data_IF_135457952749
#
_entry.id   IF_135457952749
#
_cell.length_a   1.000
_cell.length_b   1.000
_cell.length_c   1.000
_cell.angle_alpha   90.00
_cell.angle_beta   90.00
_cell.angle_gamma   90.00
#
_symmetry.space_group_name_H-M   'P 1'
#
loop_
_entity.id
_entity.type
_entity.pdbx_description
1 polymer ?
#
# COMPACT_ATOMS: atom_id res chain seq x y z
N UNK A 1 10.05 -21.62 -0.90
CA UNK A 1 10.35 -20.49 -1.61
C UNK A 1 11.42 -20.18 -0.69
N UNK A 2 12.54 -19.31 -0.69
CA UNK A 2 13.66 -18.93 -0.26
C UNK A 2 13.83 -17.92 0.45
N UNK A 3 13.91 -17.97 2.03
CA UNK A 3 14.12 -16.91 3.35
C UNK A 3 15.35 -16.39 3.33
N UNK A 4 15.60 -15.36 3.06
CA UNK A 4 16.61 -14.47 3.42
C UNK A 4 17.05 -13.72 5.06
N UNK A 5 18.05 -13.70 5.66
CA UNK A 5 18.20 -12.77 6.87
C UNK A 5 19.59 -12.21 6.49
N UNK A 6 19.49 -11.36 7.54
CA UNK A 6 21.23 -10.93 7.66
C UNK A 6 21.13 -9.98 8.74
N UNK A 7 22.43 -10.56 9.74
CA UNK A 7 22.43 -9.79 11.20
C UNK A 7 23.91 -9.44 11.36
N UNK A 8 24.12 -8.70 12.52
CA UNK A 8 25.75 -8.00 12.27
C UNK A 8 26.15 -9.18 13.86
N UNK A 9 27.43 -9.08 13.25
CA UNK A 9 28.37 -10.34 14.37
C UNK A 9 29.45 -8.98 14.67
N UNK A 10 29.67 -8.75 15.95
CA UNK A 10 30.13 -8.07 17.06
C UNK A 10 31.36 -8.13 17.73
N UNK A 11 31.52 -9.39 18.20
CA UNK A 11 32.42 -9.91 19.48
C UNK A 11 32.94 -11.12 19.03
N UNK A 12 32.29 -12.08 18.53
CA UNK A 12 32.89 -13.28 18.71
C UNK A 12 32.48 -14.17 17.37
N UNK A 13 33.93 -13.58 16.53
CA UNK A 13 33.55 -13.73 14.96
C UNK A 13 34.39 -15.58 14.82
N UNK A 14 35.15 -15.99 15.43
CA UNK A 14 35.67 -17.20 15.43
C UNK A 14 34.47 -18.03 15.93
N UNK A 15 33.56 -18.25 16.72
CA UNK A 15 32.54 -18.49 17.09
C UNK A 15 31.73 -18.92 16.29
N UNK A 16 31.77 -17.69 15.77
CA UNK A 16 30.26 -18.00 14.54
C UNK A 16 30.98 -18.65 13.05
N UNK A 17 32.30 -18.60 12.78
CA UNK A 17 33.01 -19.53 11.94
C UNK A 17 32.98 -21.02 12.53
N UNK A 18 33.10 -20.95 13.13
CA UNK A 18 33.64 -22.72 14.34
C UNK A 18 32.02 -23.41 13.79
N UNK A 19 30.87 -22.38 14.13
CA UNK A 19 29.36 -22.67 14.13
C UNK A 19 28.92 -23.26 13.08
N UNK A 20 29.40 -21.96 11.78
CA UNK A 20 28.42 -22.65 10.68
C UNK A 20 29.61 -23.63 9.78
N UNK A 21 30.96 -23.71 10.31
CA UNK A 21 31.98 -24.77 9.53
C UNK A 21 31.90 -26.35 9.99
N UNK A 22 30.95 -26.52 11.31
CA UNK A 22 30.81 -27.69 11.89
C UNK A 22 30.48 -29.01 10.47
N UNK A 23 31.70 -29.74 10.71
CA UNK A 23 31.46 -30.98 9.88
C UNK A 23 30.18 -31.66 10.07
N UNK A 24 29.44 -32.16 10.77
CA UNK A 24 28.36 -32.78 11.32
C UNK A 24 27.37 -32.31 9.84
N UNK A 25 27.55 -30.59 9.81
CA UNK A 25 26.30 -30.19 9.40
C UNK A 25 26.80 -29.94 7.84
N UNK A 26 27.83 -29.97 7.24
CA UNK A 26 28.52 -29.49 6.20
C UNK A 26 28.85 -30.58 5.31
N UNK A 27 28.40 -31.75 5.40
CA UNK A 27 28.44 -33.25 4.46
C UNK A 27 30.30 -33.71 5.12
N UNK A 28 30.89 -33.34 6.11
CA UNK A 28 32.42 -33.76 6.29
C UNK A 28 33.02 -32.30 5.08
N UNK A 29 32.61 -31.04 5.37
CA UNK A 29 33.36 -30.03 5.21
C UNK A 29 33.05 -29.91 3.72
N UNK A 30 32.94 -30.30 2.82
CA UNK A 30 32.85 -30.56 0.91
C UNK A 30 31.92 -29.46 1.05
N UNK A 31 30.89 -28.82 1.67
CA UNK A 31 30.04 -27.82 1.16
C UNK A 31 30.42 -26.02 1.57
N UNK A 32 31.90 -26.55 1.82
CA UNK A 32 32.80 -25.29 2.20
C UNK A 32 33.39 -24.81 1.29
N UNK A 33 32.74 -23.42 1.05
CA UNK A 33 33.59 -22.30 0.23
C UNK A 33 34.33 -21.41 0.82
N UNK A 34 35.27 -20.20 0.47
CA UNK A 34 35.64 -18.93 0.86
C UNK A 34 35.78 -18.39 -0.34
N UNK A 35 36.08 -17.01 -0.35
CA UNK A 35 36.50 -16.13 -1.01
C UNK A 35 37.21 -14.47 -0.65
N UNK A 36 38.74 -14.52 -0.99
CA UNK A 36 39.83 -13.48 -0.35
C UNK A 36 39.86 -14.12 1.39
N UNK A 37 39.71 -15.49 1.62
CA UNK A 37 40.27 -15.62 2.75
C UNK A 37 40.77 -17.13 2.64
N UNK A 38 41.02 -17.79 3.83
CA UNK A 38 41.15 -19.25 4.51
C UNK A 38 39.95 -19.43 5.63
N UNK A 39 39.01 -20.19 5.35
CA UNK A 39 38.22 -20.78 6.14
C UNK A 39 38.44 -20.32 7.79
N UNK A 40 39.75 -21.05 8.18
CA UNK A 40 40.24 -21.29 9.08
C UNK A 40 40.46 -20.47 10.03
N UNK A 41 41.14 -18.83 8.82
CA UNK A 41 41.56 -18.04 9.42
C UNK A 41 40.56 -16.98 9.02
N UNK A 42 39.84 -16.80 8.83
CA UNK A 42 39.06 -16.06 7.81
C UNK A 42 38.95 -14.73 9.12
N UNK A 43 38.70 -15.29 10.52
CA UNK A 43 38.52 -13.86 12.01
C UNK A 43 39.93 -13.18 11.72
N UNK A 44 41.00 -13.79 11.46
CA UNK A 44 42.16 -13.14 11.48
C UNK A 44 42.54 -12.57 10.45
N UNK A 45 42.39 -12.76 9.36
CA UNK A 45 42.28 -12.08 7.74
C UNK A 45 41.23 -10.80 8.01
N UNK A 46 39.79 -11.26 8.15
CA UNK A 46 39.29 -9.51 8.00
C UNK A 46 39.64 -8.68 9.36
N UNK A 47 39.97 -8.72 10.61
CA UNK A 47 40.84 -8.14 11.38
C UNK A 47 41.67 -7.26 10.58
N UNK A 48 42.74 -8.22 10.02
CA UNK A 48 43.27 -7.46 9.33
C UNK A 48 43.67 -6.50 8.12
N UNK A 49 42.52 -7.15 6.77
CA UNK A 49 42.02 -6.14 6.03
C UNK A 49 41.40 -4.84 7.06
N UNK A 50 40.88 -4.90 8.19
CA UNK A 50 40.09 -3.58 9.03
C UNK A 50 41.28 -2.84 9.27
N UNK A 51 42.74 -3.36 9.64
CA UNK A 51 43.74 -2.72 10.09
C UNK A 51 44.48 -2.35 9.27
N UNK A 52 45.04 -2.52 7.65
CA UNK A 52 45.32 -2.38 6.87
C UNK A 52 44.03 -0.93 6.22
N UNK A 53 43.08 -1.33 5.98
CA UNK A 53 41.80 -0.01 5.30
C UNK A 53 41.96 1.10 6.85
N UNK A 54 42.75 0.61 7.95
CA UNK A 54 42.34 1.98 8.81
C UNK A 54 40.89 1.93 9.39
N UNK A 55 39.85 1.51 9.22
CA UNK A 55 38.47 1.14 9.40
C UNK A 55 38.15 1.12 10.57
N UNK A 56 37.15 2.65 10.82
CA UNK A 56 37.31 2.11 12.42
C UNK A 56 35.65 1.39 12.71
N UNK A 57 34.76 0.59 12.06
CA UNK A 57 33.86 -0.37 11.75
C UNK A 57 33.59 -0.89 12.91
N UNK A 58 32.52 -1.01 14.12
CA UNK A 58 32.43 -1.60 15.30
C UNK A 58 32.01 -2.78 15.26
N UNK A 59 31.68 -3.15 13.26
CA UNK A 59 30.82 -4.25 13.56
C UNK A 59 31.99 -5.53 12.57
N UNK A 60 32.25 -6.63 12.91
CA UNK A 60 33.57 -7.35 12.38
C UNK A 60 32.93 -8.10 11.54
N UNK A 61 31.81 -8.25 11.29
CA UNK A 61 31.64 -9.70 10.14
C UNK A 61 29.63 -8.98 9.92
N UNK A 62 29.38 -9.87 8.97
CA UNK A 62 27.86 -9.77 8.92
C UNK A 62 27.25 -11.49 8.38
N UNK A 63 26.15 -12.00 9.08
CA UNK A 63 25.75 -13.12 8.83
C UNK A 63 24.78 -13.10 7.88
N UNK A 64 24.58 -13.36 6.40
CA UNK A 64 23.71 -13.83 5.57
C UNK A 64 23.57 -15.56 5.37
N UNK A 65 22.10 -15.41 5.93
CA UNK A 65 21.34 -16.99 5.84
C UNK A 65 20.22 -16.74 4.40
N UNK A 66 20.48 -17.88 3.55
CA UNK A 66 19.81 -17.77 2.78
C UNK A 66 19.13 -19.43 3.01
N UNK A 67 17.68 -20.04 3.04
CA UNK A 67 17.11 -20.70 3.74
C UNK A 67 16.07 -21.18 2.58
N UNK A 68 16.10 -22.52 1.81
CA UNK A 68 15.04 -23.20 1.11
C UNK A 68 14.27 -23.73 2.07
N UNK A 69 12.97 -24.33 0.97
CA UNK A 69 11.84 -25.41 1.41
C UNK A 69 12.73 -26.22 1.82
N UNK A 70 11.82 -27.20 2.42
CA UNK A 70 12.34 -28.81 2.54
C UNK A 70 12.40 -29.32 1.24
N UNK A 71 13.12 -29.94 1.04
CA UNK A 71 13.22 -30.99 -0.77
C UNK A 71 13.20 -30.21 -1.82
N UNK A 72 13.14 -29.24 -1.50
CA UNK A 72 13.31 -27.90 -2.69
C UNK A 72 14.14 -28.08 -3.78
N UNK A 73 15.78 -27.99 -3.28
CA UNK A 73 17.02 -28.16 -3.90
C UNK A 73 17.79 -29.26 -3.31
N UNK A 74 18.98 -29.30 -3.67
CA UNK A 74 19.68 -30.34 -3.45
C UNK A 74 21.13 -29.64 -2.77
N UNK A 75 22.07 -30.24 -1.79
CA UNK A 75 22.74 -29.80 -1.32
C UNK A 75 24.38 -28.83 -2.00
N UNK A 76 24.33 -29.25 -3.31
CA UNK A 76 25.45 -29.06 -4.31
C UNK A 76 24.56 -27.58 -4.16
N UNK A 77 23.21 -27.80 -5.65
CA UNK A 77 22.36 -27.05 -5.92
C UNK A 77 22.60 -25.65 -4.91
N UNK A 78 22.15 -26.16 -3.93
CA UNK A 78 21.88 -25.09 -2.99
C UNK A 78 23.18 -23.98 -2.72
N UNK A 79 24.05 -24.72 -2.43
CA UNK A 79 25.74 -24.10 -2.25
C UNK A 79 25.94 -23.39 -3.90
N UNK A 80 25.79 -23.97 -4.98
CA UNK A 80 25.98 -23.16 -5.99
C UNK A 80 25.54 -21.65 -5.80
N UNK A 81 23.82 -21.78 -5.47
CA UNK A 81 23.34 -20.64 -5.79
C UNK A 81 23.57 -19.69 -4.37
N UNK A 82 23.91 -20.26 -3.80
CA UNK A 82 24.97 -19.68 -2.32
C UNK A 82 25.78 -18.96 -2.91
N UNK A 83 26.92 -19.03 -3.79
CA UNK A 83 27.99 -18.79 -4.57
C UNK A 83 27.46 -17.72 -5.08
N UNK A 84 26.39 -17.83 -5.95
CA UNK A 84 26.25 -17.13 -6.94
C UNK A 84 25.49 -15.45 -6.58
N UNK A 85 24.60 -15.77 -5.51
CA UNK A 85 24.59 -15.05 -4.45
C UNK A 85 25.62 -14.43 -3.68
N UNK A 86 26.28 -14.53 -3.41
CA UNK A 86 27.96 -13.58 -2.82
C UNK A 86 28.33 -13.31 -3.91
N UNK A 87 28.60 -13.78 -4.88
CA UNK A 87 29.16 -12.63 -6.27
C UNK A 87 28.15 -11.61 -6.58
N UNK A 88 26.71 -11.63 -7.11
CA UNK A 88 25.85 -10.52 -7.19
C UNK A 88 25.47 -9.77 -6.20
N UNK A 89 26.06 -9.74 -4.63
CA UNK A 89 25.82 -8.90 -3.46
C UNK A 89 27.13 -8.54 -3.14
N UNK A 90 28.34 -9.28 -2.98
CA UNK A 90 29.61 -8.66 -2.72
C UNK A 90 29.87 -7.90 -3.68
N UNK A 91 30.16 -8.60 -4.66
CA UNK A 91 31.07 -8.02 -6.47
C UNK A 91 32.45 -8.31 -6.13
N UNK A 92 32.91 -9.55 -5.18
CA UNK A 92 34.30 -9.27 -5.29
C UNK A 92 34.69 -8.40 -4.35
N UNK A 93 34.31 -7.91 -3.59
CA UNK A 93 34.71 -6.75 -2.88
C UNK A 93 34.89 -6.98 -1.14
N UNK A 94 34.41 -7.72 -0.44
CA UNK A 94 34.60 -8.66 0.13
C UNK A 94 34.90 -9.65 0.49
N UNK A 95 36.27 -10.29 2.17
CA UNK A 95 35.89 -11.44 2.25
C UNK A 95 34.84 -12.38 2.54
N UNK A 96 34.53 -13.98 2.30
CA UNK A 96 33.57 -14.47 2.69
C UNK A 96 33.95 -15.75 3.03
N UNK A 97 33.33 -16.67 3.69
CA UNK A 97 32.91 -18.33 4.14
C UNK A 97 31.08 -18.30 4.10
N UNK A 98 31.37 -19.18 3.00
CA UNK A 98 29.87 -19.62 2.65
C UNK A 98 29.97 -21.49 3.55
N UNK A 99 28.60 -22.06 3.62
CA UNK A 99 28.44 -23.28 4.39
C UNK A 99 27.21 -23.22 4.01
N UNK A 100 26.70 -24.42 3.63
CA UNK A 100 25.70 -25.43 3.46
C UNK A 100 25.40 -26.31 4.29
N UNK A 101 24.21 -26.08 5.13
CA UNK A 101 23.95 -26.55 6.24
C UNK A 101 22.82 -27.48 5.57
N UNK A 102 22.95 -28.80 5.97
CA UNK A 102 22.24 -30.53 5.86
C UNK A 102 21.63 -30.51 7.54
N UNK A 103 21.75 -30.59 8.18
CA UNK A 103 21.49 -30.67 9.49
C UNK A 103 19.69 -30.58 10.23
N UNK A 104 19.54 -29.61 9.49
CA UNK A 104 17.65 -29.41 9.56
C UNK A 104 17.12 -30.37 8.42
N UNK A 105 15.97 -30.06 8.85
CA UNK A 105 14.72 -30.59 7.90
C UNK A 105 14.51 -29.80 6.26
N UNK A 106 15.21 -28.62 6.33
CA UNK A 106 15.89 -27.90 5.68
C UNK A 106 17.26 -27.65 4.92
N UNK A 107 17.40 -27.11 3.57
CA UNK A 107 18.98 -26.63 3.33
C UNK A 107 18.87 -25.17 3.50
N UNK A 108 20.03 -24.63 3.94
CA UNK A 108 20.19 -23.14 4.18
C UNK A 108 21.84 -23.16 3.79
N UNK A 109 21.87 -21.98 3.35
CA UNK A 109 23.46 -21.22 3.43
C UNK A 109 23.88 -20.55 4.14
N UNK A 110 24.71 -20.27 5.07
CA UNK A 110 25.18 -19.65 6.07
C UNK A 110 26.57 -18.66 5.33
N UNK A 111 26.37 -17.40 4.69
CA UNK A 111 27.61 -16.83 4.16
C UNK A 111 27.83 -15.70 5.65
N UNK A 112 28.95 -16.14 5.75
CA UNK A 112 29.68 -14.40 6.88
C UNK A 112 30.70 -14.13 6.23
N UNK A 113 30.87 -12.71 6.00
CA UNK A 113 31.56 -11.54 5.04
C UNK A 113 31.99 -10.82 5.86
N UNK A 114 33.02 -10.26 5.51
CA UNK A 114 33.54 -9.20 5.90
C UNK A 114 32.63 -8.17 6.25
N UNK A 115 32.91 -6.95 6.98
CA UNK A 115 32.38 -5.63 7.32
C UNK A 115 32.76 -4.61 6.31
N UNK A 116 33.95 -5.15 6.33
CA UNK A 116 34.93 -3.58 5.55
C UNK A 116 35.39 -4.22 4.26
N UNK A 117 35.13 -3.39 3.24
CA UNK A 117 35.64 -3.81 1.56
C UNK A 117 37.13 -3.54 1.98
N UNK A 118 37.88 -4.72 1.33
CA UNK A 118 39.10 -4.68 1.11
C UNK A 118 39.57 -3.91 0.01
N UNK A 119 38.76 -3.34 -1.36
CA UNK A 119 38.59 -2.44 -2.33
C UNK A 119 38.66 -1.20 -1.86
N UNK A 120 37.87 -0.48 -1.04
CA UNK A 120 37.40 0.50 -0.59
C UNK A 120 37.39 1.46 0.63
N UNK A 121 37.86 0.45 1.83
CA UNK A 121 38.26 0.35 3.35
C UNK A 121 36.78 0.35 3.67
N UNK A 122 35.59 0.75 3.41
CA UNK A 122 34.49 1.31 3.66
C UNK A 122 33.47 0.33 4.38
N UNK A 123 32.43 0.67 5.75
CA UNK A 123 31.81 -0.51 5.94
C UNK A 123 30.64 -0.70 5.16
N UNK A 124 30.49 -2.44 5.11
CA UNK A 124 28.71 -2.53 4.76
C UNK A 124 27.62 -1.92 5.07
N UNK A 125 26.91 -1.48 4.01
CA UNK A 125 26.01 -0.72 4.23
C UNK A 125 24.61 -1.56 4.54
N UNK A 126 24.58 -2.16 5.68
CA UNK A 126 22.84 -2.98 5.74
C UNK A 126 22.02 -1.76 6.18
N UNK A 127 21.18 -1.87 5.57
CA UNK A 127 19.92 -0.71 5.72
C UNK A 127 18.47 -1.46 4.84
N UNK A 128 17.42 -1.03 5.41
CA UNK A 128 16.66 -1.73 4.42
C UNK A 128 16.19 -1.99 3.33
N UNK A 129 16.68 -1.09 2.81
CA UNK A 129 16.89 -0.95 0.98
C UNK A 129 17.89 -1.97 0.79
N UNK A 130 19.20 -2.15 1.19
CA UNK A 130 20.44 -3.01 1.10
C UNK A 130 19.96 -4.50 1.50
N UNK A 131 19.04 -4.73 2.36
CA UNK A 131 18.32 -5.83 2.25
C UNK A 131 17.18 -6.68 1.69
N UNK A 132 16.20 -5.39 0.88
CA UNK A 132 15.39 -5.66 -0.37
C UNK A 132 16.09 -6.46 -1.56
N UNK A 133 17.14 -5.56 -1.23
CA UNK A 133 18.20 -6.14 -2.93
C UNK A 133 18.60 -7.82 -2.58
N UNK A 134 19.00 -7.93 -1.14
CA UNK A 134 19.46 -8.96 -1.20
C UNK A 134 18.36 -10.21 -1.76
N UNK A 135 17.35 -9.61 -0.86
CA UNK A 135 15.93 -10.99 -1.02
C UNK A 135 15.67 -11.23 -2.69
N UNK A 136 15.68 -9.74 -3.53
CA UNK A 136 15.74 -9.99 -4.46
C UNK A 136 16.47 -10.40 -5.27
N UNK A 137 17.75 -10.25 -5.86
CA UNK A 137 18.92 -11.19 -6.09
C UNK A 137 18.30 -12.94 -5.41
N UNK A 138 18.41 -13.04 -4.76
CA UNK A 138 17.89 -14.51 -3.88
C UNK A 138 16.53 -14.80 -5.11
N UNK A 139 15.63 -13.99 -4.94
CA UNK A 139 14.35 -14.65 -5.68
C UNK A 139 14.84 -15.04 -7.22
N UNK A 140 15.38 -13.68 -7.47
CA UNK A 140 15.93 -13.99 -9.33
C UNK A 140 16.46 -15.36 -9.39
N UNK A 141 17.76 -15.76 -8.63
CA UNK A 141 18.38 -16.71 -8.42
C UNK A 141 17.59 -18.02 -8.03
N UNK A 142 17.07 -17.66 -7.37
CA UNK A 142 15.86 -19.37 -6.84
C UNK A 142 14.64 -19.05 -8.65
N UNK A 143 14.56 -18.44 -9.01
CA UNK A 143 13.78 -18.18 -10.29
C UNK A 143 14.45 -19.26 -11.61
N UNK A 144 16.01 -18.86 -11.87
CA UNK A 144 16.28 -18.79 -12.59
C UNK A 144 16.77 -20.71 -12.36
N UNK A 145 16.74 -20.71 -11.37
CA UNK A 145 16.85 -22.35 -10.91
C UNK A 145 15.74 -23.13 -11.13
N UNK A 146 14.71 -22.83 -11.50
CA UNK A 146 13.72 -23.48 -11.13
C UNK A 146 12.94 -23.90 -9.78
N UNK A 147 13.45 -22.80 -8.97
CA UNK A 147 12.57 -23.12 -7.54
C UNK A 147 11.66 -22.21 -7.31
N UNK A 148 10.92 -22.57 -6.12
CA UNK A 148 9.59 -21.45 -6.02
C UNK A 148 9.79 -20.03 -5.45
N UNK A 149 9.10 -19.02 -6.05
CA UNK A 149 9.44 -17.81 -5.80
C UNK A 149 7.83 -17.21 -5.59
N UNK A 150 7.86 -16.33 -4.52
CA UNK A 150 6.57 -15.35 -4.72
C UNK A 150 6.07 -14.96 -5.60
N UNK A 151 5.09 -15.46 -6.38
CA UNK A 151 3.92 -15.12 -7.60
C UNK A 151 4.14 -13.64 -7.34
N UNK A 152 4.66 -13.09 -9.06
CA UNK A 152 4.56 -11.78 -9.06
C UNK A 152 3.11 -10.86 -8.90
N UNK A 153 2.07 -11.60 -9.35
CA UNK A 153 1.01 -10.91 -9.45
C UNK A 153 0.24 -10.53 -7.95
N UNK A 154 1.02 -11.71 -7.19
CA UNK A 154 0.42 -11.75 -5.90
C UNK A 154 1.31 -10.46 -5.25
N UNK A 155 2.87 -10.47 -5.77
CA UNK A 155 3.13 -9.11 -5.31
C UNK A 155 2.85 -7.87 -5.65
N UNK A 156 2.45 -7.96 -7.11
CA UNK A 156 1.99 -6.51 -7.75
C UNK A 156 0.42 -6.21 -6.80
N UNK A 157 -0.67 -7.17 -6.66
CA UNK A 157 -1.91 -6.57 -5.61
C UNK A 157 -1.47 -6.46 -4.55
N UNK A 158 -0.45 -6.63 -3.30
CA UNK A 158 -0.15 -6.61 -2.70
C UNK A 158 0.73 -5.52 -2.24
N UNK A 159 1.35 -5.35 -3.14
CA UNK A 159 1.89 -3.57 -2.98
C UNK A 159 0.84 -2.44 -3.36
N UNK A 160 -0.28 -3.17 -4.81
CA UNK A 160 -1.27 -2.05 -4.53
C UNK A 160 -2.32 -1.90 -3.80
N UNK A 161 -2.33 -3.12 -3.06
CA UNK A 161 -3.81 -2.84 -2.13
C UNK A 161 -3.20 -3.80 -0.71
N UNK A 162 -2.00 -3.34 -0.20
CA UNK A 162 -1.62 -4.02 1.29
C UNK A 162 -2.60 -2.74 1.86
N UNK A 163 -3.54 -3.29 3.17
CA UNK A 163 -3.81 -2.57 3.87
C UNK A 163 -2.44 -2.20 5.13
N UNK A 164 -1.38 -1.15 4.88
CA UNK A 164 -1.06 -0.12 5.33
C UNK A 164 -1.90 0.40 6.00
N UNK A 165 -2.47 -0.01 7.27
CA UNK A 165 -4.11 0.89 7.85
C UNK A 165 -3.49 2.19 7.81
N UNK A 166 -4.28 2.60 7.23
CA UNK A 166 -4.68 4.44 7.11
C UNK A 166 -5.02 4.45 9.02
N UNK A 167 -4.28 5.10 9.12
CA UNK A 167 -3.81 6.30 10.60
C UNK A 167 -5.31 6.29 10.68
N UNK A 168 -5.94 6.25 12.15
CA UNK A 168 -7.37 6.65 12.16
C UNK A 168 -7.69 8.49 12.02
N UNK A 169 -6.30 9.01 11.87
CA UNK A 169 -6.21 10.86 11.13
C UNK A 169 -6.50 10.36 9.69
N UNK A 170 -5.66 9.51 9.07
CA UNK A 170 -5.39 9.51 7.64
C UNK A 170 -7.15 8.72 6.98
N UNK A 171 -7.68 7.85 8.16
CA UNK A 171 -9.18 7.55 7.23
C UNK A 171 -10.22 8.60 7.83
N UNK A 172 -10.53 9.06 8.96
CA UNK A 172 -11.26 10.58 9.46
C UNK A 172 -11.07 11.32 8.38
N UNK A 173 -9.66 11.54 7.90
CA UNK A 173 -9.76 13.07 6.94
C UNK A 173 -9.77 12.94 6.02
N UNK A 174 -9.82 11.15 5.12
CA UNK A 174 -10.31 10.75 4.32
C UNK A 174 -11.89 10.71 3.65
N UNK A 175 -12.33 10.46 4.72
CA UNK A 175 -13.81 10.46 5.31
C UNK A 175 -14.34 12.03 5.04
N UNK A 176 -14.19 12.56 5.75
CA UNK A 176 -13.95 14.45 5.36
C UNK A 176 -13.88 15.07 4.16
N UNK A 177 -12.89 14.40 3.92
CA UNK A 177 -12.55 14.95 2.31
C UNK A 177 -11.42 15.89 2.37
N UNK A 178 -10.31 16.33 3.34
CA UNK A 178 -9.10 16.66 3.66
C UNK A 178 -7.90 16.17 3.73
N UNK A 179 -7.74 15.06 3.30
CA UNK A 179 -6.62 14.21 3.27
C UNK A 179 -5.75 15.12 1.86
N UNK A 180 -4.84 16.10 2.74
CA UNK A 180 -3.87 16.77 1.71
C UNK A 180 -3.58 15.89 0.59
N UNK A 181 -2.75 14.18 1.12
CA UNK A 181 -2.39 13.36 0.30
C UNK A 181 -3.14 13.07 -0.90
N UNK A 182 -4.00 12.43 -0.91
CA UNK A 182 -5.76 12.51 -1.87
C UNK A 182 -5.61 13.94 -2.59
N UNK A 183 -5.78 15.24 -1.86
CA UNK A 183 -6.18 16.11 -3.06
C UNK A 183 -4.85 16.36 -3.66
N UNK A 184 -3.38 16.38 -3.60
CA UNK A 184 -1.90 16.32 -3.81
C UNK A 184 -2.16 15.20 -5.23
N UNK A 185 -2.38 14.00 -4.77
CA UNK A 185 -2.74 12.82 -5.81
C UNK A 185 -3.70 13.62 -7.22
N UNK A 186 -4.94 13.87 -6.67
CA UNK A 186 -5.61 14.18 -7.91
C UNK A 186 -5.36 15.34 -8.43
N UNK A 187 -4.46 16.51 -7.97
CA UNK A 187 -3.97 17.56 -8.39
C UNK A 187 -2.77 16.78 -9.45
N UNK A 188 -2.10 15.88 -9.29
CA UNK A 188 -1.00 15.69 -9.94
C UNK A 188 -1.40 15.08 -11.11
N UNK A 189 -2.76 13.85 -10.63
CA UNK A 189 -3.18 13.16 -12.25
C UNK A 189 -4.13 14.04 -13.08
N UNK A 190 -4.74 15.52 -12.61
CA UNK A 190 -5.23 16.30 -13.67
C UNK A 190 -4.11 17.26 -14.13
N UNK A 191 -3.28 17.19 -13.90
CA UNK A 191 -1.85 17.92 -14.43
C UNK A 191 -1.75 17.24 -15.26
N UNK A 192 -0.86 15.84 -15.62
CA UNK A 192 -1.10 14.78 -16.06
C UNK A 192 -1.53 14.94 -17.46
N UNK A 193 -3.06 14.89 -16.78
CA UNK A 193 -3.87 14.65 -17.77
C UNK A 193 -3.41 16.25 -19.09
N UNK A 194 -3.83 16.99 -18.58
CA UNK A 194 -3.44 18.60 -19.69
C UNK A 194 -2.24 18.64 -20.22
N UNK A 195 -1.10 18.45 -19.34
CA UNK A 195 0.19 18.25 -20.18
C UNK A 195 0.55 17.09 -20.65
N UNK A 196 0.81 17.84 -22.34
CA UNK A 196 1.80 16.91 -23.16
C UNK A 196 2.86 16.37 -23.01
N UNK A 197 3.78 17.94 -22.23
CA UNK A 197 5.01 18.17 -21.78
C UNK A 197 5.50 18.25 -20.53
N UNK A 198 6.29 17.34 -19.84
CA UNK A 198 6.80 17.55 -18.65
C UNK A 198 7.09 19.08 -17.56
N UNK A 199 7.57 20.10 -18.60
CA UNK A 199 7.42 21.25 -18.78
C UNK A 199 5.95 21.69 -17.71
N UNK A 200 5.12 21.12 -19.05
CA UNK A 200 3.48 21.76 -19.02
C UNK A 200 3.18 21.67 -17.30
N UNK A 201 2.92 19.89 -17.04
CA UNK A 201 2.41 19.57 -15.83
C UNK A 201 3.47 20.40 -14.60
N UNK A 202 4.67 20.94 -14.99
CA UNK A 202 5.16 21.47 -13.80
C UNK A 202 4.39 22.97 -13.62
N UNK A 203 4.42 23.58 -15.16
CA UNK A 203 3.36 25.12 -14.73
C UNK A 203 2.07 24.22 -14.46
N UNK A 204 1.21 23.76 -14.73
CA UNK A 204 0.06 23.49 -14.15
C UNK A 204 -0.32 23.30 -12.95
N UNK A 205 0.86 22.63 -12.41
CA UNK A 205 0.53 21.98 -10.88
C UNK A 205 0.85 23.27 -9.85
N UNK A 206 1.86 24.55 -10.29
CA UNK A 206 2.02 26.04 -10.07
C UNK A 206 0.62 26.70 -9.95
N UNK A 207 -0.10 26.41 -11.11
CA UNK A 207 -1.44 27.40 -11.27
C UNK A 207 -2.44 26.53 -10.44
N UNK A 208 -2.37 24.65 -10.32
CA UNK A 208 -3.47 24.41 -9.02
C UNK A 208 -2.84 25.11 -7.18
N UNK A 209 -2.00 26.25 -7.64
CA UNK A 209 -1.34 26.26 -6.25
C UNK A 209 -0.10 25.74 -5.74
N UNK A 210 0.31 24.80 -6.12
CA UNK A 210 1.34 24.13 -5.52
C UNK A 210 3.24 24.94 -5.71
N UNK A 211 3.93 25.08 -4.24
CA UNK A 211 5.18 25.48 -5.01
C UNK A 211 5.96 23.69 -5.49
N UNK A 212 6.73 24.31 -6.25
CA UNK A 212 7.38 22.82 -6.39
C UNK A 212 9.01 22.86 -6.15
N UNK A 213 9.68 21.47 -5.48
CA UNK A 213 10.87 21.54 -5.46
C UNK A 213 11.52 20.67 -6.28
N UNK A 214 12.10 20.67 -7.24
CA UNK A 214 12.57 19.94 -8.31
C UNK A 214 14.38 19.25 -7.47
N UNK A 215 14.50 18.02 -6.90
CA UNK A 215 15.73 17.98 -6.49
C UNK A 215 15.85 16.45 -6.62
N UNK A 216 16.23 14.88 -5.77
CA UNK A 216 16.08 13.86 -5.85
C UNK A 216 14.66 13.24 -5.35
N UNK A 217 13.89 13.93 -5.62
CA UNK A 217 12.49 13.40 -5.43
C UNK A 217 11.29 14.78 -6.06
N UNK A 218 10.62 14.71 -6.55
CA UNK A 218 9.72 15.93 -7.25
C UNK A 218 8.88 15.88 -6.15
N UNK A 219 8.88 17.19 -5.12
CA UNK A 219 8.56 17.73 -3.97
C UNK A 219 7.00 19.15 -3.95
N UNK A 220 6.09 18.74 -3.41
CA UNK A 220 4.76 19.78 -3.69
C UNK A 220 4.44 20.26 -2.16
N UNK A 221 4.14 21.39 -2.06
CA UNK A 221 3.62 22.09 -1.17
C UNK A 221 2.36 23.09 -1.35
N UNK A 222 1.36 23.27 -1.09
CA UNK A 222 0.02 23.77 -1.44
C UNK A 222 0.28 25.62 -1.07
N UNK A 223 0.05 26.64 -1.19
CA UNK A 223 0.83 27.80 -1.35
C UNK A 223 -0.23 28.34 0.20
N UNK A 224 -1.10 27.93 0.32
CA UNK A 224 -2.10 28.27 1.76
C UNK A 224 -1.62 27.55 2.72
N UNK A 225 -0.56 27.18 3.01
CA UNK A 225 0.63 26.58 3.55
C UNK A 225 1.50 26.73 3.93
N UNK A 226 1.95 28.11 3.41
CA UNK A 226 3.16 28.64 2.93
C UNK A 226 4.50 28.43 4.18
N UNK A 227 3.33 29.28 5.71
CA UNK A 227 3.91 29.53 6.53
C UNK A 227 4.70 28.37 7.56
N UNK A 228 3.58 27.47 7.66
CA UNK A 228 3.20 26.15 8.77
C UNK A 228 3.85 24.46 7.91
N UNK A 229 3.75 24.80 6.75
CA UNK A 229 3.33 23.59 5.88
C UNK A 229 5.23 23.25 5.30
N UNK A 230 5.37 21.51 4.91
CA UNK A 230 6.35 20.68 4.92
C UNK A 230 6.08 19.75 3.32
N UNK A 231 7.17 20.15 2.79
CA UNK A 231 7.09 19.74 1.03
C UNK A 231 6.75 18.02 1.55
N UNK A 232 5.59 17.87 0.49
CA UNK A 232 5.37 16.57 0.40
C UNK A 232 6.33 15.98 -0.59
N UNK A 233 7.12 14.93 -0.26
CA UNK A 233 7.94 14.34 -1.39
C UNK A 233 6.75 13.55 -2.43
N UNK A 234 7.16 13.47 -3.25
CA UNK A 234 6.54 12.62 -4.49
C UNK A 234 7.19 10.97 -4.59
N UNK A 235 6.81 10.19 -3.86
CA UNK A 235 8.00 8.90 -3.18
C UNK A 235 6.48 8.15 -3.75
N UNK A 236 7.12 6.59 -4.02
CA UNK A 236 6.68 5.31 -3.64
C UNK A 236 5.65 5.17 -2.28
N UNK A 237 6.51 5.36 -1.41
CA UNK A 237 6.00 5.03 0.20
C UNK A 237 5.06 6.41 0.35
N UNK A 238 5.55 7.39 -0.22
CA UNK A 238 4.43 8.59 0.08
C UNK A 238 3.52 8.77 -0.65
N UNK A 239 3.36 8.91 -1.67
CA UNK A 239 2.08 9.13 -2.89
C UNK A 239 2.00 7.98 -3.36
N UNK A 240 2.55 6.71 -3.17
CA UNK A 240 1.99 5.77 -4.19
C UNK A 240 3.15 5.67 -5.55
N UNK A 241 3.53 4.17 -6.26
CA UNK A 241 4.07 4.31 -7.10
C UNK A 241 4.15 4.96 -8.32
N UNK A 242 2.95 5.19 -8.94
CA UNK A 242 2.54 5.99 -10.18
C UNK A 242 2.85 7.42 -9.68
N UNK A 243 3.06 7.83 -8.88
CA UNK A 243 3.34 9.16 -8.33
C UNK A 243 5.20 9.73 -8.40
N UNK A 244 5.77 8.68 -8.66
CA UNK A 244 7.12 9.23 -8.94
C UNK A 244 7.57 9.65 -10.27
N UNK A 245 8.66 10.94 -10.30
CA UNK A 245 9.14 11.40 -10.85
C UNK A 245 9.11 10.92 -11.95
N UNK A 246 9.60 9.72 -11.79
CA UNK A 246 9.69 8.62 -13.26
C UNK A 246 8.34 8.62 -13.74
N UNK A 247 7.51 7.66 -13.20
CA UNK A 247 6.25 7.69 -13.52
C UNK A 247 5.27 8.88 -13.86
N UNK A 248 5.56 9.52 -13.76
CA UNK A 248 4.70 10.77 -13.89
C UNK A 248 5.19 11.23 -15.39
N UNK A 249 6.62 11.05 -15.90
CA UNK A 249 7.14 11.38 -16.92
C UNK A 249 6.53 10.59 -17.68
N UNK A 250 6.79 9.02 -17.32
CA UNK A 250 6.09 7.96 -18.28
C UNK A 250 4.78 8.34 -18.89
N UNK A 251 4.20 8.62 -17.57
CA UNK A 251 2.42 8.81 -17.82
C UNK A 251 2.23 10.07 -18.62
N UNK A 252 3.40 10.78 -18.94
CA UNK A 252 3.02 11.67 -19.72
C UNK A 252 3.33 11.53 -21.43
N UNK A 253 4.47 10.74 -21.84
CA UNK A 253 4.75 10.69 -22.86
C UNK A 253 4.15 9.07 -23.14
N UNK A 254 3.19 8.48 -22.68
CA UNK A 254 2.57 7.38 -22.93
C UNK A 254 0.98 7.29 -22.67
N UNK A 255 0.00 8.27 -22.98
CA UNK A 255 -1.09 8.71 -22.15
C UNK A 255 -1.98 7.52 -23.17
N UNK A 256 -1.86 6.60 -23.75
CA UNK A 256 -2.62 5.78 -24.00
C UNK A 256 -2.77 4.17 -23.21
N UNK A 257 -1.15 4.13 -23.25
CA UNK A 257 -1.41 3.02 -21.98
C UNK A 257 -2.09 3.40 -20.41
N UNK A 258 -1.65 4.30 -19.86
CA UNK A 258 -2.21 4.66 -18.79
C UNK A 258 -3.31 5.73 -18.73
N UNK A 259 -4.23 5.41 -19.59
CA UNK A 259 -5.65 5.84 -19.90
C UNK A 259 -6.74 5.10 -19.14
N UNK A 260 -6.05 3.95 -18.52
CA UNK A 260 -6.94 3.01 -17.74
C UNK A 260 -7.19 3.54 -15.94
N UNK A 261 -6.06 4.78 -15.69
CA UNK A 261 -6.15 5.40 -14.72
C UNK A 261 -6.17 6.62 -14.63
N UNK A 262 -6.98 6.95 -15.83
CA UNK A 262 -6.85 8.71 -16.07
C UNK A 262 -8.57 8.96 -15.64
N UNK A 263 -10.02 7.81 -16.21
CA UNK A 263 -10.87 7.76 -16.30
C UNK A 263 -11.39 7.43 -14.91
N UNK A 264 -10.69 7.82 -13.86
CA UNK A 264 -11.25 8.50 -12.39
C UNK A 264 -11.37 9.66 -12.28
N UNK A 265 -12.64 9.95 -12.78
CA UNK A 265 -13.23 11.48 -12.48
C UNK A 265 -13.52 11.39 -10.92
N UNK A 266 -12.49 11.30 -10.25
CA UNK A 266 -12.47 11.54 -8.61
C UNK A 266 -13.13 13.31 -8.74
N UNK A 267 -14.19 13.75 -8.80
CA UNK A 267 -15.12 14.72 -8.86
C UNK A 267 -15.84 14.77 -7.01
N UNK A 268 -14.25 14.77 -6.83
CA UNK A 268 -14.67 15.35 -5.36
C UNK A 268 -14.45 17.15 -5.70
N UNK A 269 -15.51 17.47 -6.31
CA UNK A 269 -15.45 18.74 -5.82
C UNK A 269 -15.72 19.27 -4.19
N UNK A 270 -14.93 19.98 -4.09
CA UNK A 270 -15.32 20.71 -2.28
C UNK A 270 -16.87 20.76 -2.68
N UNK A 271 -18.12 19.97 -2.39
CA UNK A 271 -19.13 20.73 -1.95
C UNK A 271 -18.70 21.43 -0.56
N UNK A 272 -18.12 22.79 -0.60
CA UNK A 272 -18.14 23.95 0.56
C UNK A 272 -19.70 23.23 0.89
N UNK A 273 -19.64 22.71 2.23
CA UNK A 273 -21.14 22.56 2.95
C UNK A 273 -20.92 23.84 3.58
N UNK A 274 -21.15 24.89 2.45
CA UNK A 274 -22.12 26.39 3.15
C UNK A 274 -22.86 25.95 3.94
N UNK A 275 -23.62 25.70 5.55
CA UNK A 275 -24.37 25.81 6.09
C UNK A 275 -25.76 26.40 5.32
N UNK A 276 -26.23 25.71 4.49
CA UNK A 276 -27.84 26.51 3.95
C UNK A 276 -27.97 27.13 5.11
N UNK A 277 -28.37 28.44 4.60
CA UNK A 277 -29.00 29.53 6.05
C UNK A 277 -30.03 28.93 6.22
N UNK A 278 -30.99 29.30 7.63
CA UNK A 278 -32.09 28.45 8.04
C UNK A 278 -33.31 29.65 8.56
N UNK A 279 -34.40 29.40 7.91
CA UNK A 279 -35.09 30.23 8.24
C UNK A 279 -35.56 30.73 10.09
N UNK A 280 -35.74 31.77 10.45
CA UNK A 280 -35.67 32.38 11.75
C UNK A 280 -37.27 32.10 11.97
N UNK A 281 -37.32 31.23 13.15
CA UNK A 281 -38.77 31.05 13.46
C UNK A 281 -39.30 32.35 14.16
N UNK A 282 -40.23 33.55 13.84
CA UNK A 282 -41.03 34.45 14.32
C UNK A 282 -41.66 34.22 15.38
N UNK A 283 -41.77 33.18 15.42
CA UNK A 283 -43.12 33.25 16.44
C UNK A 283 -42.26 32.93 18.19
N UNK A 284 -41.63 32.05 18.09
CA UNK A 284 -40.69 31.01 19.14
C UNK A 284 -39.28 32.06 19.54
N UNK A 285 -38.88 32.53 18.64
CA UNK A 285 -37.26 33.14 18.90
C UNK A 285 -37.42 35.01 20.19
N UNK A 286 -37.40 34.83 20.91
CA UNK A 286 -37.35 35.65 22.15
C UNK A 286 -36.21 36.84 21.72
N UNK A 287 -35.22 36.78 20.90
CA UNK A 287 -34.76 38.10 20.57
C UNK A 287 -35.50 38.71 19.30
N UNK A 288 -36.63 38.18 18.24
CA UNK A 288 -37.46 38.33 17.64
C UNK A 288 -38.78 39.44 18.17
N UNK A 289 -39.13 38.93 19.66
CA UNK A 289 -39.67 39.65 20.32
C UNK A 289 -39.18 40.99 21.12
N UNK A 290 -38.08 40.53 21.47
CA UNK A 290 -37.86 41.98 22.32
C UNK A 290 -36.84 43.13 21.19
N UNK A 291 -36.50 42.89 20.38
CA UNK A 291 -35.59 43.79 19.33
C UNK A 291 -36.51 44.10 17.67
N UNK A 292 -36.99 45.14 18.05
CA UNK A 292 -37.38 45.64 16.17
C UNK A 292 -36.75 45.64 15.19
N UNK A 293 -35.33 45.69 15.61
CA UNK A 293 -34.09 46.17 14.23
C UNK A 293 -34.23 44.41 14.45
N UNK A 294 -34.03 43.29 15.20
CA UNK A 294 -33.82 41.99 14.50
C UNK A 294 -34.89 41.51 13.86
N UNK A 295 -36.21 41.93 14.36
CA UNK A 295 -37.78 41.58 13.56
C UNK A 295 -37.52 41.95 12.36
N UNK A 296 -36.90 42.91 11.80
CA UNK A 296 -36.89 43.92 10.46
C UNK A 296 -35.84 43.13 9.35
N UNK A 297 -34.59 42.67 10.31
CA UNK A 297 -33.89 42.11 10.08
C UNK A 297 -33.80 40.64 9.36
N UNK A 298 -34.97 39.99 10.29
CA UNK A 298 -35.16 38.42 10.49
C UNK A 298 -36.18 38.45 9.35
N UNK A 299 -37.36 39.27 9.30
CA UNK A 299 -37.81 39.14 7.99
C UNK A 299 -37.14 39.16 6.80
N UNK A 300 -36.55 40.27 6.08
CA UNK A 300 -35.66 39.86 5.42
C UNK A 300 -34.67 38.97 4.83
N UNK A 301 -33.94 38.46 6.25
CA UNK A 301 -33.08 37.35 5.89
C UNK A 301 -34.14 35.74 5.67
N UNK A 302 -35.23 35.71 6.11
CA UNK A 302 -36.23 35.01 6.02
C UNK A 302 -36.60 34.72 4.52
N UNK A 303 -36.87 35.87 4.05
CA UNK A 303 -37.33 36.20 2.90
C UNK A 303 -36.24 35.68 1.44
N UNK A 304 -34.81 36.31 2.07
CA UNK A 304 -34.06 36.16 1.28
C UNK A 304 -33.85 34.24 0.70
N UNK A 305 -33.70 33.93 2.21
CA UNK A 305 -33.18 31.96 2.41
C UNK A 305 -34.51 31.41 1.98
N UNK A 306 -35.73 31.62 1.80
CA UNK A 306 -36.95 31.13 1.10
C UNK A 306 -36.59 31.50 -0.35
N UNK A 307 -36.51 32.28 -0.85
CA UNK A 307 -36.27 32.61 -2.46
C UNK A 307 -35.11 31.79 -3.07
N UNK A 308 -33.62 31.96 -2.05
CA UNK A 308 -32.56 30.64 -2.01
C UNK A 308 -33.41 29.03 -1.62
N UNK A 309 -34.16 28.83 -0.98
CA UNK A 309 -34.58 27.37 -1.13
C UNK A 309 -35.92 26.69 -2.14
N UNK A 310 -36.14 28.02 -2.68
CA UNK A 310 -36.69 27.27 -3.48
C UNK A 310 -36.21 27.64 -5.05
N UNK A 311 -34.92 28.22 -4.86
CA UNK A 311 -34.42 28.18 -6.34
C UNK A 311 -33.71 26.93 -6.61
N UNK A 312 -33.22 26.28 -5.00
CA UNK A 312 -32.30 24.79 -5.24
C UNK A 312 -34.08 24.10 -5.10
N UNK A 313 -34.68 23.92 -4.84
CA UNK A 313 -35.81 23.12 -5.22
C UNK A 313 -36.04 22.86 -6.97
N UNK A 314 -36.12 24.38 -7.28
CA UNK A 314 -35.69 24.11 -9.36
C UNK A 314 -35.37 23.73 -9.39
N UNK A 315 -33.82 24.31 -9.13
CA UNK A 315 -32.37 23.24 -9.54
C UNK A 315 -32.48 22.10 -9.42
N UNK A 316 -32.90 21.45 -8.79
CA UNK A 316 -33.66 19.34 -8.40
C UNK A 316 -34.87 19.64 -9.34
N UNK A 317 -35.52 20.46 -10.30
CA UNK A 317 -36.45 20.20 -11.23
C UNK A 317 -37.99 19.77 -10.21
N UNK A 318 -37.92 20.65 -8.88
CA UNK A 318 -38.98 20.42 -8.23
C UNK A 318 -39.85 21.77 -8.30
N UNK A 319 -40.80 21.87 -8.82
CA UNK A 319 -41.93 23.15 -9.46
C UNK A 319 -42.99 23.24 -7.99
N UNK A 320 -43.60 21.75 -7.32
CA UNK A 320 -44.55 22.20 -6.62
C UNK A 320 -43.88 21.15 -4.70
N UNK A 321 -44.69 22.10 -3.67
CA UNK A 321 -44.69 21.75 -2.77
C UNK A 321 -44.93 19.57 -2.38
N UNK A 322 -46.19 19.31 -3.56
CA UNK A 322 -46.42 17.94 -3.48
C UNK A 322 -44.74 16.90 -4.35
N UNK A 323 -44.71 17.60 -5.52
CA UNK A 323 -43.43 16.78 -6.09
C UNK A 323 -42.02 16.84 -4.97
N UNK A 324 -42.22 17.69 -3.82
CA UNK A 324 -40.73 17.99 -3.39
C UNK A 324 -40.90 16.18 -2.43
N UNK A 325 -41.49 15.70 -1.52
CA UNK A 325 -41.97 14.57 -0.60
C UNK A 325 -41.79 13.41 -1.69
N UNK A 326 -42.85 13.46 -2.84
CA UNK A 326 -42.18 12.18 -3.59
C UNK A 326 -40.64 12.66 -4.26
N UNK A 327 -40.03 13.86 -4.45
CA UNK A 327 -38.66 13.82 -4.94
C UNK A 327 -37.54 13.12 -4.28
N UNK A 328 -38.19 13.49 -2.38
CA UNK A 328 -37.54 13.45 -1.41
C UNK A 328 -37.66 11.87 -1.13
N UNK A 329 -38.89 11.16 -1.22
CA UNK A 329 -38.84 9.61 -1.31
C UNK A 329 -38.29 8.53 -2.46
N UNK A 330 -37.91 9.56 -3.88
CA UNK A 330 -37.56 8.85 -4.74
C UNK A 330 -36.15 9.10 -4.85
N UNK A 331 -35.50 9.70 -4.18
CA UNK A 331 -34.48 10.15 -3.43
C UNK A 331 -33.23 9.36 -2.92
N UNK A 332 -34.26 9.26 -1.69
CA UNK A 332 -33.79 8.78 -0.53
C UNK A 332 -33.78 7.15 -0.90
N UNK A 333 -34.98 6.27 -1.64
CA UNK A 333 -34.78 4.80 -2.02
C UNK A 333 -33.65 4.82 -3.18
N UNK A 334 -33.47 5.41 -4.29
CA UNK A 334 -32.08 5.55 -5.01
C UNK A 334 -31.06 5.91 -4.16
N UNK A 335 -30.50 6.33 -3.18
CA UNK A 335 -29.74 6.23 -1.81
C UNK A 335 -29.47 5.18 -1.51
N UNK A 336 -30.63 4.26 -1.08
CA UNK A 336 -30.23 3.13 -0.25
C UNK A 336 -29.68 1.85 -1.08
N UNK A 337 -30.73 2.00 -2.51
CA UNK A 337 -30.58 1.21 -3.55
C UNK A 337 -28.29 1.25 -3.38
N UNK A 338 -28.33 2.20 -3.82
CA UNK A 338 -26.76 2.24 -4.54
C UNK A 338 -25.71 2.30 -3.15
N UNK A 339 -26.16 2.31 -1.84
CA UNK A 339 -25.32 1.59 -0.76
C UNK A 339 -25.82 0.23 -0.57
N UNK A 340 -27.04 -0.37 -0.83
CA UNK A 340 -26.91 -1.58 -0.99
C UNK A 340 -25.89 -2.30 -1.92
N UNK A 341 -26.09 -1.81 -3.22
CA UNK A 341 -24.67 -2.14 -4.33
C UNK A 341 -23.30 -2.04 -3.20
N UNK A 342 -22.70 -1.00 -3.44
CA UNK A 342 -21.79 -0.30 -2.32
C UNK A 342 -21.18 -1.82 -1.47
N UNK A 343 -22.57 -2.00 -0.23
CA UNK A 343 -21.78 -3.36 0.09
C UNK A 343 -21.53 -4.98 -0.44
N UNK A 344 -22.46 -4.90 -1.06
CA UNK A 344 -22.25 -6.29 -2.50
C UNK A 344 -20.94 -6.20 -2.64
N UNK A 345 -20.45 -5.07 -3.57
CA UNK A 345 -18.98 -4.98 -3.75
C UNK A 345 -18.16 -5.50 -3.02
N UNK A 346 -18.24 -4.59 -1.92
CA UNK A 346 -17.20 -4.46 -0.95
C UNK A 346 -17.06 -5.83 0.25
N UNK A 347 -18.41 -6.88 -0.07
CA UNK A 347 -18.53 -8.38 0.38
C UNK A 347 -17.36 -9.06 -0.88
N UNK A 348 -17.91 -9.16 -1.89
CA UNK A 348 -16.97 -9.55 -3.38
C UNK A 348 -15.86 -9.10 -3.10
N UNK A 349 -15.23 -7.78 -2.98
CA UNK A 349 -13.45 -7.49 -2.82
C UNK A 349 -13.27 -8.20 -1.53
N UNK A 350 -13.59 -8.37 -0.49
CA UNK A 350 -13.51 -8.76 0.96
C UNK A 350 -12.82 -10.91 0.63
N UNK A 351 -13.87 -11.11 -0.09
CA UNK A 351 -13.71 -12.66 -0.74
C UNK A 351 -12.67 -12.84 -1.29
N UNK A 352 -12.21 -12.15 -2.39
CA UNK A 352 -11.69 -11.85 -3.93
C UNK A 352 -10.37 -11.58 -2.95
N UNK A 353 -10.03 -10.79 -2.53
CA UNK A 353 -9.00 -10.50 -1.38
C UNK A 353 -8.07 -11.98 -0.62
N UNK A 354 -9.45 -12.56 0.29
CA UNK A 354 -9.13 -13.76 1.00
C UNK A 354 -9.17 -14.65 0.03
N UNK A 355 -9.29 -14.76 -1.14
CA UNK A 355 -8.76 -15.82 -2.68
C UNK A 355 -7.38 -16.09 -2.77
N UNK A 356 -6.97 -14.04 -2.73
CA UNK A 356 -5.71 -14.15 -3.67
C UNK A 356 -4.72 -14.56 -2.22
N UNK A 357 -4.54 -13.81 -0.68
CA UNK A 357 -3.96 -14.66 0.26
C UNK A 357 -3.94 -15.74 0.28
N UNK A 358 -5.37 -16.68 0.32
CA UNK A 358 -5.27 -18.38 0.46
C UNK A 358 -4.47 -18.96 -1.10
N UNK A 359 -4.45 -18.69 -1.95
CA UNK A 359 -3.64 -18.88 -3.08
C UNK A 359 -2.14 -19.04 -2.39
N UNK A 360 -1.76 -17.77 -2.27
CA UNK A 360 -0.47 -17.15 -2.01
C UNK A 360 0.11 -18.29 -1.08
N UNK A 361 -0.65 -18.39 0.18
CA UNK A 361 -0.37 -19.32 1.45
C UNK A 361 -0.25 -20.77 0.86
N UNK A 362 -1.05 -21.08 0.15
CA UNK A 362 -1.13 -22.51 -0.70
C UNK A 362 0.42 -22.91 -1.38
N UNK A 363 0.45 -21.60 -2.07
CA UNK A 363 1.89 -21.51 -2.74
C UNK A 363 3.33 -21.78 -2.22
N UNK A 364 3.03 -21.01 -1.25
CA UNK A 364 4.06 -20.86 -0.24
C UNK A 364 4.30 -22.23 0.72
N UNK A 365 3.33 -22.63 1.23
CA UNK A 365 3.13 -24.09 2.04
C UNK A 365 2.98 -25.12 1.10
N UNK A 366 2.82 -25.22 -0.15
CA UNK A 366 3.09 -26.49 -1.05
C UNK A 366 3.81 -27.48 -0.64
N UNK A 367 5.38 -27.51 -0.79
CA UNK A 367 6.17 -28.36 -0.82
C UNK A 367 6.46 -28.94 0.65
N UNK A 368 5.82 -27.93 1.58
CA UNK A 368 6.21 -28.53 2.78
C UNK A 368 4.71 -29.44 2.68
N UNK A 369 3.69 -29.56 2.68
CA UNK A 369 2.44 -30.08 2.65
C UNK A 369 2.63 -31.31 1.91
N UNK A 370 3.22 -31.21 1.01
CA UNK A 370 3.48 -32.67 -0.02
C UNK A 370 4.56 -33.31 0.51
N UNK A 371 5.53 -32.85 1.49
CA UNK A 371 6.42 -34.09 1.99
C UNK A 371 5.38 -34.46 3.33
N UNK A 372 4.94 -33.59 4.25
CA UNK A 372 3.53 -33.99 5.01
C UNK A 372 2.99 -35.21 4.51
N UNK A 373 2.73 -34.82 3.66
CA UNK A 373 1.28 -35.74 2.80
C UNK A 373 2.25 -37.02 2.87
N UNK A 374 3.34 -37.32 2.23
CA UNK A 374 4.00 -38.34 2.13
C UNK A 374 4.37 -39.21 3.19
N UNK A 375 4.94 -38.56 4.23
CA UNK A 375 5.30 -39.28 5.44
C UNK A 375 4.32 -38.90 6.83
N UNK A 376 3.13 -38.59 6.89
CA UNK A 376 2.19 -38.40 7.90
C UNK A 376 2.74 -38.80 9.07
N UNK A 377 3.74 -39.88 9.74
CA UNK A 377 3.82 -40.19 10.88
C UNK A 377 5.16 -40.16 11.10
N UNK A 378 5.85 -38.81 10.65
CA UNK A 378 6.97 -38.42 11.53
C UNK A 378 6.99 -36.87 12.21
N UNK A 379 6.45 -37.40 13.26
CA UNK A 379 6.15 -36.78 15.02
C UNK A 379 7.03 -34.89 14.86
N UNK A 380 8.01 -35.21 14.35
CA UNK A 380 9.33 -34.18 14.32
C UNK A 380 9.46 -33.28 13.21
N UNK A 381 9.01 -34.01 11.96
CA UNK A 381 8.37 -32.76 11.29
C UNK A 381 7.30 -32.21 11.05
N UNK A 382 6.22 -32.88 12.03
CA UNK A 382 4.87 -32.23 12.24
C UNK A 382 5.14 -30.96 13.26
N UNK A 383 5.97 -31.64 14.56
CA UNK A 383 5.69 -30.62 14.88
C UNK A 383 6.79 -29.17 15.20
N UNK A 384 8.34 -29.40 13.82
CA UNK A 384 8.88 -28.63 13.04
C UNK A 384 7.91 -27.45 12.36
N UNK A 385 6.98 -28.11 11.43
CA UNK A 385 6.18 -27.37 10.57
C UNK A 385 4.96 -27.09 11.21
N UNK A 386 4.51 -27.24 12.17
CA UNK A 386 3.03 -27.12 12.16
C UNK A 386 2.46 -26.05 11.85
N UNK A 387 2.93 -24.69 11.96
CA UNK A 387 2.30 -23.58 11.70
C UNK A 387 1.45 -23.85 10.47
N UNK A 388 2.78 -24.29 9.23
CA UNK A 388 2.77 -23.66 7.88
C UNK A 388 1.96 -25.08 7.41
N UNK A 389 1.54 -25.94 8.00
CA UNK A 389 0.87 -26.93 7.11
C UNK A 389 -0.57 -26.96 7.98
N UNK A 390 -0.67 -26.37 9.31
CA UNK A 390 -2.10 -25.88 9.69
C UNK A 390 -2.67 -24.44 8.65
N UNK A 391 -1.77 -23.79 8.25
CA UNK A 391 -1.76 -22.69 7.90
C UNK A 391 -2.22 -23.08 6.02
N UNK A 392 -1.76 -23.54 6.00
CA UNK A 392 -1.78 -24.27 4.31
C UNK A 392 -3.29 -25.28 4.42
N UNK A 393 -3.73 -26.13 5.27
CA UNK A 393 -5.04 -26.51 5.46
C UNK A 393 -5.86 -25.46 5.74
N UNK A 394 -6.12 -24.44 6.01
CA UNK A 394 -7.01 -23.49 6.97
C UNK A 394 -7.19 -22.93 4.76
N UNK A 395 -6.11 -22.50 4.46
CA UNK A 395 -6.18 -21.62 3.14
C UNK A 395 -6.88 -23.30 1.89
N UNK A 396 -6.76 -23.85 1.92
CA UNK A 396 -6.64 -25.14 1.49
C UNK A 396 -8.38 -24.89 1.51
N UNK A 397 -9.07 -25.28 2.46
CA UNK A 397 -10.87 -25.06 2.63
C UNK A 397 -10.97 -24.12 2.52
N UNK A 398 -10.54 -22.46 2.66
CA UNK A 398 -10.81 -21.41 2.24
C UNK A 398 -11.28 -20.79 0.78
N UNK A 399 -10.48 -21.76 -0.10
CA UNK A 399 -10.41 -22.11 -0.99
C UNK A 399 -11.27 -22.98 -1.98
N UNK A 400 -11.50 -23.82 -1.33
CA UNK A 400 -12.95 -24.94 -1.56
C UNK A 400 -14.03 -24.36 -1.64
N UNK A 401 -14.49 -23.97 -0.42
CA UNK A 401 -15.67 -23.15 0.00
C UNK A 401 -15.92 -21.94 -1.11
N UNK A 402 -15.07 -21.30 -2.03
CA UNK A 402 -15.07 -20.59 -2.72
C UNK A 402 -15.29 -20.49 -4.10
N UNK A 403 -16.14 -19.41 -4.38
CA UNK A 403 -16.68 -19.50 -6.25
C UNK A 403 -15.48 -19.08 -6.59
N UNK A 404 -14.07 -18.70 -6.28
CA UNK A 404 -12.59 -18.50 -6.98
C UNK A 404 -11.64 -19.37 -6.99
N UNK A 405 -12.30 -20.92 -6.54
CA UNK A 405 -11.09 -21.92 -6.56
C UNK A 405 -10.38 -21.95 -7.84
N UNK A 406 -11.05 -21.92 -9.16
CA UNK A 406 -10.65 -22.16 -10.65
C UNK A 406 -9.52 -20.89 -10.56
N UNK A 407 -9.73 -19.56 -10.15
CA UNK A 407 -9.05 -18.50 -11.13
C UNK A 407 -7.58 -18.20 -10.50
N UNK A 408 -6.94 -17.81 -11.57
CA UNK A 408 -6.18 -17.32 -11.20
C UNK A 408 -5.67 -16.44 -10.36
N UNK A 409 -4.54 -15.31 -9.96
CA UNK A 409 -4.13 -14.78 -8.88
C UNK A 409 -4.52 -13.35 -9.90
N UNK A 410 -3.96 -13.38 -11.33
CA UNK A 410 -3.86 -12.49 -12.01
C UNK A 410 -5.83 -12.14 -12.41
N UNK A 411 -6.52 -13.03 -12.66
CA UNK A 411 -7.85 -13.05 -12.76
C UNK A 411 -8.32 -12.71 -11.63
N UNK A 412 -8.30 -13.14 -10.35
CA UNK A 412 -8.15 -12.21 -9.28
C UNK A 412 -8.36 -10.58 -9.03
N UNK A 413 -6.83 -10.34 -9.23
CA UNK A 413 -6.74 -9.06 -9.81
C UNK A 413 -7.32 -8.17 -10.63
N UNK A 414 -7.12 -8.57 -11.44
CA UNK A 414 -8.36 -7.97 -12.56
C UNK A 414 -10.17 -8.15 -12.24
N UNK A 415 -10.23 -8.58 -11.50
CA UNK A 415 -11.70 -8.83 -11.04
C UNK A 415 -12.26 -7.86 -9.98
N UNK A 416 -10.57 -7.80 -9.35
CA UNK A 416 -10.61 -6.96 -7.72
C UNK A 416 -10.99 -5.52 -8.19
N UNK A 417 -9.68 -5.17 -9.51
CA UNK A 417 -9.92 -3.58 -9.77
C UNK A 417 -11.23 -3.33 -10.70
N UNK A 418 -11.41 -4.32 -11.41
CA UNK A 418 -13.27 -3.51 -12.26
C UNK A 418 -13.95 -3.49 -10.52
N UNK A 419 -14.39 -3.96 -9.97
CA UNK A 419 -15.17 -3.97 -8.86
C UNK A 419 -14.89 -3.01 -7.60
N UNK A 420 -13.56 -2.18 -7.98
CA UNK A 420 -12.53 -0.87 -7.26
C UNK A 420 -13.15 0.37 -7.94
N UNK A 421 -13.52 -0.08 -9.51
CA UNK A 421 -13.84 1.10 -10.34
C UNK A 421 -15.38 1.06 -10.51
N UNK A 422 -16.03 0.47 -10.34
CA UNK A 422 -17.31 0.30 -10.16
C UNK A 422 -17.99 0.77 -8.68
N UNK A 423 -17.11 0.24 -7.84
CA UNK A 423 -17.74 0.95 -6.10
C UNK A 423 -17.15 2.46 -6.22
N UNK A 424 -16.07 3.01 -7.32
CA UNK A 424 -16.02 4.56 -6.95
C UNK A 424 -16.88 5.45 -7.75
N UNK A 425 -17.67 4.73 -8.61
CA UNK A 425 -18.80 5.61 -9.26
C UNK A 425 -19.94 5.21 -8.68
N UNK A 426 -20.55 4.18 -8.18
CA UNK A 426 -21.44 4.13 -6.54
C UNK A 426 -21.07 5.40 -5.74
N UNK A 427 -19.77 5.48 -5.40
CA UNK A 427 -19.67 6.43 -4.55
C UNK A 427 -20.15 7.71 -4.52
N UNK A 428 -19.69 8.07 -5.89
CA UNK A 428 -19.83 9.39 -6.89
C UNK A 428 -21.59 9.28 -6.76
N UNK A 429 -22.24 8.76 -7.40
CA UNK A 429 -23.75 8.72 -7.02
C UNK A 429 -24.16 8.57 -5.86
N UNK A 430 -23.81 8.30 -5.25
CA UNK A 430 -24.18 8.14 -3.61
C UNK A 430 -23.75 9.64 -3.00
N UNK A 431 -22.86 9.79 -3.47
CA UNK A 431 -22.30 11.36 -2.72
C UNK A 431 -23.14 12.43 -3.23
N UNK A 432 -23.47 12.16 -4.99
CA UNK A 432 -24.41 13.24 -5.26
C UNK A 432 -25.79 13.31 -4.65
N UNK A 433 -26.31 11.97 -4.65
CA UNK A 433 -27.96 11.70 -4.06
C UNK A 433 -27.73 12.30 -2.57
N UNK A 434 -26.72 11.66 -1.55
CA UNK A 434 -26.71 12.53 -0.42
C UNK A 434 -26.60 13.95 -0.03
N UNK A 435 -26.22 14.77 -1.19
CA UNK A 435 -26.40 15.96 -1.09
C UNK A 435 -27.27 16.66 -1.89
N UNK A 436 -27.96 15.79 -2.52
CA UNK A 436 -29.50 16.37 -3.22
C UNK A 436 -30.84 15.91 -2.06
N UNK A 437 -30.47 15.11 -0.96
CA UNK A 437 -31.69 14.86 0.10
C UNK A 437 -31.17 15.88 1.16
N UNK A 438 -29.88 16.18 1.23
CA UNK A 438 -29.80 17.20 2.34
C UNK A 438 -29.85 18.11 1.52
N UNK A 439 -30.11 18.87 0.56
CA UNK A 439 -30.08 20.62 0.22
C UNK A 439 -31.58 19.78 0.20
N UNK A 440 -32.36 19.32 -0.88
CA UNK A 440 -34.40 19.24 -0.59
C UNK A 440 -34.78 19.18 0.98
N UNK A 441 -34.15 18.49 1.60
CA UNK A 441 -34.95 18.38 3.52
C UNK A 441 -34.62 19.49 3.90
N UNK A 442 -33.35 20.52 3.78
CA UNK A 442 -33.16 21.48 4.06
C UNK A 442 -34.06 22.81 3.48
N UNK A 443 -34.41 22.44 2.15
CA UNK A 443 -35.44 23.53 1.41
C UNK A 443 -37.05 23.36 2.08
N UNK A 444 -37.16 22.24 2.46
CA UNK A 444 -38.69 21.72 3.02
C UNK A 444 -38.93 22.08 4.09
N UNK A 445 -37.77 21.94 4.98
CA UNK A 445 -37.88 22.32 6.77
C UNK A 445 -38.10 23.93 6.62
N UNK A 446 -37.14 24.74 5.50
CA UNK A 446 -37.16 25.98 5.38
C UNK A 446 -38.72 26.88 4.76
N UNK A 447 -39.23 25.83 3.37
CA UNK A 447 -40.61 26.13 3.11
C UNK A 447 -41.19 26.27 4.40
N UNK A 448 -41.37 25.03 4.99
CA UNK A 448 -42.69 24.50 6.16
C UNK A 448 -41.97 25.67 7.58
N UNK A 449 -41.06 26.00 7.90
CA UNK A 449 -41.38 27.43 8.70
C UNK A 449 -41.30 28.76 8.27
N UNK A 450 -41.13 29.37 7.11
CA UNK A 450 -41.81 30.40 6.37
C UNK A 450 -43.12 29.99 6.66
N UNK A 451 -43.97 29.14 5.96
CA UNK A 451 -45.54 29.05 5.89
C UNK A 451 -45.74 29.43 7.15
N UNK A 452 -45.04 28.57 8.54
CA UNK A 452 -45.73 29.00 9.55
C UNK A 452 -45.72 30.04 10.05
N UNK A 453 -44.12 30.87 9.89
CA UNK A 453 -44.31 32.22 10.20
C UNK A 453 -45.56 33.20 9.34
N UNK A 454 -45.87 32.94 8.58
CA UNK A 454 -46.81 33.33 7.61
C UNK A 454 -48.36 33.12 7.25
N UNK A 455 -48.88 32.26 7.90
CA UNK A 455 -50.04 32.00 7.92
C UNK A 455 -51.19 32.30 8.71
N UNK A 456 -50.92 32.85 10.10
CA UNK A 456 -51.44 33.57 10.77
C UNK A 456 -51.22 34.93 11.04
N UNK A 457 -51.59 35.91 10.57
CA UNK A 457 -52.23 37.18 10.24
C UNK A 457 -53.17 37.81 9.80
#
# INVERSE_FOLDING_TARGET
MAVTKIHPIKKTLYLALDYIMNEDKTDGKILISSFGCNPKTAHLEFEQTKRECNSKAKILARHLIQAFAPGETTPEQAHQIGLELCERVLQGKYEYVLTTHIDKGHLHNHILFNNVSFETGKAYQSNKRSYHQIRTVSDDLCRENGLSVIDENYKKFKSRYSTNGKSYMEYTEFKRGNSWKNMLQLAIDKAVLKAKTYEEFLKTMEEFGYEIKIGKYLSFRHKDKRDKGRFTRAKASTLGEDYTKERIKERIEEPNKYQIYANKKRHYEKCFYKKPDTIVDMKNNEKVKSSKGYEIWAGKHNMKTMADALNEMRNYGVNSYNELDKKLQETASKRQDTLGKIKQIESSMKEIYSAIENKNTISKNQLIYDMYRKDKENKAFYEEYKPQIIAYEMAMKGIENSKHKLLSIQNLSDKYMLLEQEKATLMEKYSSQNSMLHSLQQAKKNTDLYLDNHLEK
#
